data_IF_869550303596
#
_entry.id   IF_869550303596
#
_cell.length_a   1.000
_cell.length_b   1.000
_cell.length_c   1.000
_cell.angle_alpha   90.00
_cell.angle_beta   90.00
_cell.angle_gamma   90.00
#
_symmetry.space_group_name_H-M   'P 1'
#
loop_
_entity.id
_entity.type
_entity.pdbx_description
1 polymer ?
#
# COMPACT_ATOMS: atom_id res chain seq x y z
N UNK A 1 0.46 21.93 7.41
CA UNK A 1 0.30 21.60 8.34
C UNK A 1 1.72 21.40 8.85
N UNK A 2 2.02 21.02 10.19
CA UNK A 2 3.31 20.37 10.64
C UNK A 2 2.82 19.12 10.89
N UNK A 3 2.79 18.33 9.73
CA UNK A 3 2.71 16.36 10.17
C UNK A 3 3.83 16.28 10.61
N UNK A 4 3.74 15.55 11.72
CA UNK A 4 4.96 14.87 12.67
C UNK A 4 5.36 13.89 12.20
N UNK A 5 6.31 13.38 11.19
CA UNK A 5 6.10 12.19 11.63
C UNK A 5 6.14 11.05 12.05
N UNK A 6 6.64 11.15 13.41
CA UNK A 6 5.62 9.91 14.27
C UNK A 6 4.28 9.95 14.52
N UNK A 7 3.60 10.79 13.57
CA UNK A 7 2.16 10.34 13.08
C UNK A 7 1.60 9.49 12.05
N UNK A 8 2.99 9.04 11.57
CA UNK A 8 2.89 8.01 10.30
C UNK A 8 3.36 6.89 10.58
N UNK A 9 2.80 5.89 9.57
CA UNK A 9 3.38 4.41 10.42
C UNK A 9 4.40 4.45 9.50
N UNK A 10 5.84 3.81 9.76
CA UNK A 10 6.91 3.79 9.33
C UNK A 10 7.01 2.37 9.69
N UNK A 11 7.17 1.65 8.01
CA UNK A 11 7.25 0.27 8.04
C UNK A 11 8.44 -0.17 7.16
N UNK A 12 9.22 -0.57 7.59
CA UNK A 12 10.57 -1.30 6.55
C UNK A 12 10.40 -2.83 6.10
N UNK A 13 9.92 -2.82 4.74
CA UNK A 13 10.93 -4.12 4.21
C UNK A 13 11.71 -5.33 4.72
N UNK A 14 11.09 -6.04 5.08
CA UNK A 14 12.50 -7.37 5.71
C UNK A 14 12.99 -8.13 4.72
N UNK A 15 12.30 -8.16 3.66
CA UNK A 15 13.39 -9.15 2.48
C UNK A 15 12.42 -7.77 1.14
N UNK A 16 13.64 -7.34 0.74
CA UNK A 16 13.76 -6.12 -0.40
C UNK A 16 13.48 -6.65 -1.63
N UNK A 17 13.28 -8.12 -2.03
CA UNK A 17 12.67 -8.90 -3.24
C UNK A 17 11.27 -9.16 -3.08
N UNK A 18 10.79 -8.89 -2.05
CA UNK A 18 9.00 -8.72 -1.83
C UNK A 18 8.52 -7.31 -1.59
N UNK A 19 9.23 -6.06 -1.51
CA UNK A 19 8.80 -4.62 -1.39
C UNK A 19 7.56 -4.44 -2.49
N UNK A 20 7.79 -4.34 -3.57
CA UNK A 20 6.76 -4.11 -4.64
C UNK A 20 6.19 -5.23 -5.54
N UNK A 21 4.95 -5.13 -5.37
CA UNK A 21 4.16 -5.96 -6.29
C UNK A 21 3.47 -5.91 -7.45
N UNK A 22 3.52 -6.20 -8.51
CA UNK A 22 2.62 -5.32 -9.89
C UNK A 22 2.51 -6.08 -10.78
N UNK A 23 0.99 -6.32 -10.73
CA UNK A 23 0.37 -6.90 -12.15
C UNK A 23 -0.69 -6.47 -13.33
N UNK A 24 -0.98 -6.74 -14.13
CA UNK A 24 -2.04 -5.96 -15.42
C UNK A 24 -3.35 -5.84 -14.50
N UNK A 25 -3.83 -6.87 -13.18
CA UNK A 25 -4.86 -6.75 -12.75
C UNK A 25 -4.78 -6.18 -11.53
N UNK A 26 -3.96 -5.47 -10.56
CA UNK A 26 -3.62 -5.23 -9.71
C UNK A 26 -2.81 -3.52 -9.80
N UNK A 27 -3.86 -2.60 -8.98
CA UNK A 27 -3.20 -1.35 -8.63
C UNK A 27 -1.69 -1.40 -8.12
N UNK A 28 -0.83 -0.03 -7.44
CA UNK A 28 0.18 0.04 -6.73
C UNK A 28 -0.29 -1.43 -5.63
N UNK A 29 0.65 -2.20 -5.55
CA UNK A 29 0.70 -3.17 -4.35
C UNK A 29 2.04 -3.64 -3.62
N UNK A 30 2.12 -3.36 -2.60
CA UNK A 30 3.41 -3.92 -1.43
C UNK A 30 3.35 -5.28 -0.74
N UNK A 31 4.61 -5.80 -0.62
CA UNK A 31 4.30 -6.68 -0.14
C UNK A 31 3.80 -8.16 -0.81
N UNK A 32 3.54 -9.54 0.10
CA UNK A 32 2.74 -10.17 -0.54
C UNK A 32 1.73 -10.48 0.67
N UNK A 33 0.82 -9.06 -0.41
CA UNK A 33 -0.19 -9.09 0.70
C UNK A 33 -0.31 -7.60 1.46
N UNK A 34 1.00 -7.31 1.68
CA UNK A 34 1.13 -6.33 2.60
C UNK A 34 0.38 -5.02 2.18
N UNK A 35 0.05 -4.66 1.38
CA UNK A 35 -1.29 -3.55 0.53
C UNK A 35 -1.20 -4.01 -0.73
N UNK A 36 -2.86 -4.80 -1.00
CA UNK A 36 -3.03 -4.97 -2.00
C UNK A 36 -4.34 -4.11 -2.47
N UNK A 37 -4.36 -3.38 -3.76
CA UNK A 37 -4.91 -2.51 -4.25
C UNK A 37 -5.62 -3.44 -5.76
N UNK A 38 -6.83 -3.91 -5.61
CA UNK A 38 -7.22 -5.14 -6.47
C UNK A 38 -8.35 -4.22 -7.31
N UNK A 39 -8.49 -3.73 -8.34
CA UNK A 39 -9.56 -3.32 -8.77
C UNK A 39 -10.64 -4.18 -9.07
N UNK A 40 -10.69 -5.82 -8.68
CA UNK A 40 -11.36 -6.86 -9.55
C UNK A 40 -11.21 -7.21 -11.17
N UNK A 41 -12.26 -7.43 -11.47
CA UNK A 41 -12.35 -7.48 -13.38
C UNK A 41 -12.96 -5.96 -13.88
N UNK A 42 -13.19 -5.14 -13.24
CA UNK A 42 -13.72 -4.08 -13.19
C UNK A 42 -12.61 -3.17 -13.59
N UNK A 43 -12.08 -2.81 -13.10
CA UNK A 43 -10.72 -2.15 -13.13
C UNK A 43 -11.17 -1.25 -11.60
N UNK A 44 -11.73 -1.70 -10.64
CA UNK A 44 -12.79 -0.77 -9.88
C UNK A 44 -12.11 -0.89 -8.40
N UNK A 45 -11.46 -0.14 -7.89
CA UNK A 45 -10.42 0.09 -6.51
C UNK A 45 -11.76 0.40 -5.45
N UNK A 46 -13.13 1.15 -5.68
CA UNK A 46 -13.79 1.48 -4.33
C UNK A 46 -14.64 0.33 -3.81
N UNK A 47 -14.07 -1.52 -5.09
CA UNK A 47 -15.05 -2.05 -4.19
C UNK A 47 -14.21 -2.72 -3.35
N UNK A 48 -14.76 -3.27 -1.86
CA UNK A 48 -14.56 -3.74 -1.02
C UNK A 48 -13.31 -4.42 -1.39
N UNK A 49 -12.64 -5.13 -2.06
CA UNK A 49 -11.62 -5.69 -2.79
C UNK A 49 -10.19 -6.20 -2.48
N UNK A 50 -10.00 -4.74 -1.74
CA UNK A 50 -8.66 -4.18 -0.87
C UNK A 50 -8.47 -5.03 0.01
N UNK A 51 -6.72 -5.07 0.94
CA UNK A 51 -7.07 -5.91 1.69
C UNK A 51 -5.77 -5.37 1.73
N UNK A 52 -5.03 -5.62 3.19
CA UNK A 52 -3.69 -5.92 3.92
C UNK A 52 -3.64 -6.72 5.25
N UNK A 53 -2.36 -7.34 5.35
CA UNK A 53 -1.93 -8.17 5.90
C UNK A 53 -0.47 -8.07 6.26
N UNK A 54 0.02 -8.43 7.86
CA UNK A 54 1.41 -8.19 7.96
C UNK A 54 1.97 -9.15 7.14
N UNK A 55 2.93 -9.40 6.53
CA UNK A 55 4.09 -10.18 6.08
C UNK A 55 5.34 -10.02 5.84
N UNK A 56 5.46 -8.79 4.89
CA UNK A 56 7.02 -8.79 3.98
C UNK A 56 7.25 -7.43 5.15
N UNK A 57 6.76 -6.76 5.55
CA UNK A 57 7.24 -5.65 6.51
C UNK A 57 7.02 -5.66 7.80
N UNK A 58 7.84 -4.85 8.70
CA UNK A 58 7.71 -5.34 9.92
C UNK A 58 6.31 -4.53 10.91
N UNK A 59 5.82 -3.65 10.50
CA UNK A 59 4.64 -3.19 10.64
C UNK A 59 3.36 -3.35 10.05
N UNK A 60 2.17 -3.47 10.00
CA UNK A 60 1.59 -3.27 9.12
C UNK A 60 1.31 -1.82 8.08
N UNK A 61 0.86 -1.81 6.88
CA UNK A 61 0.70 -0.61 6.55
C UNK A 61 -0.55 -0.15 6.55
N UNK A 62 -1.46 -0.84 6.90
CA UNK A 62 -2.73 0.23 8.01
C UNK A 62 -3.08 -0.12 8.93
N UNK A 63 -3.45 0.21 9.83
CA UNK A 63 -3.99 -0.63 11.35
C UNK A 63 -4.91 -1.10 11.36
N UNK A 64 -5.35 -1.40 10.25
CA UNK A 64 -6.88 -2.71 10.25
C UNK A 64 -6.39 -3.60 8.93
N UNK A 65 -6.96 -4.63 9.55
CA UNK A 65 -6.46 -5.51 8.30
C UNK A 65 -8.02 -5.88 7.20
N UNK A 66 -8.94 -5.86 8.17
CA UNK A 66 -10.04 -4.90 7.42
C UNK A 66 -10.41 -4.77 5.73
N UNK A 67 -11.21 -5.34 4.77
CA UNK A 67 -11.18 -5.30 3.45
C UNK A 67 -11.45 -3.53 3.66
N UNK A 68 -11.04 -3.03 2.38
CA UNK A 68 -11.40 -1.76 1.67
C UNK A 68 -11.82 -1.07 0.41
N UNK A 69 -12.53 0.20 0.45
CA UNK A 69 -11.92 0.87 -0.90
C UNK A 69 -11.42 1.79 -0.88
N UNK A 70 -10.85 2.36 -2.25
CA UNK A 70 -9.62 3.37 -2.22
C UNK A 70 -10.51 4.42 -3.28
N UNK A 71 -11.04 5.43 -3.03
CA UNK A 71 -11.92 6.08 -3.66
C UNK A 71 -11.10 7.32 -4.42
N UNK A 72 -9.58 7.53 -3.47
CA UNK A 72 -8.89 8.59 -4.23
C UNK A 72 -7.00 7.85 -4.19
N UNK A 73 -6.05 8.35 -4.85
CA UNK A 73 -5.15 7.91 -4.63
C UNK A 73 -3.95 8.73 -5.24
N UNK A 74 -2.90 9.43 -4.23
CA UNK A 74 -2.62 10.17 -4.67
C UNK A 74 -0.55 9.93 -4.57
N UNK A 75 -0.05 10.05 -6.15
CA UNK A 75 1.38 9.67 -6.01
C UNK A 75 1.95 10.44 -5.61
N UNK A 76 3.32 10.36 -5.07
CA UNK A 76 4.32 11.67 -4.53
C UNK A 76 6.26 10.96 -5.23
N UNK A 77 6.37 11.50 -5.93
CA UNK A 77 7.97 11.41 -6.13
C UNK A 77 8.89 12.44 -5.84
N UNK A 78 10.02 11.82 -4.90
CA UNK A 78 10.89 12.56 -4.31
C UNK A 78 12.15 12.67 -5.28
N UNK A 79 11.99 14.09 -5.53
CA UNK A 79 13.47 14.21 -5.90
C UNK A 79 14.41 14.91 -5.00
N UNK A 80 15.72 15.15 -5.52
CA UNK A 80 16.94 14.89 -4.87
C UNK A 80 17.46 16.73 -5.09
N UNK A 81 17.24 17.77 -4.30
CA UNK A 81 17.90 19.23 -5.14
C UNK A 81 19.13 18.61 -5.25
N UNK A 82 19.47 19.20 -6.55
CA UNK A 82 21.02 19.59 -7.25
C UNK A 82 21.46 21.00 -6.44
#
# INVERSE_FOLDING_TARGET
MNENINDHIISRVKEKEKAINYSNCFGPSFGIGDLTIFGGDLDDFSQRNNYCIMRSYEKNIRETEDKFSVEECEIFQIITKN
#
